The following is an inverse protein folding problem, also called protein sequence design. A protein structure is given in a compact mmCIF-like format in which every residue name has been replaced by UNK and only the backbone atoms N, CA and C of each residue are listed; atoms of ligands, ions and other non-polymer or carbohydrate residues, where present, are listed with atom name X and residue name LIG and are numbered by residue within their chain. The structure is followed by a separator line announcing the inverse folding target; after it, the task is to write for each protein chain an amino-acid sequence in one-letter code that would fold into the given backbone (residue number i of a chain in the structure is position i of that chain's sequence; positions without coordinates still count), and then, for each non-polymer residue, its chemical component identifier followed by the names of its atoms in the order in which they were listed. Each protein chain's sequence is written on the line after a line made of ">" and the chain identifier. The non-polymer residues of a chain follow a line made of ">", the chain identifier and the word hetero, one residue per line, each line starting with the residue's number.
data_IF_268166655622
#
_entry.id   IF_268166655622
#
_cell.length_a   1.000
_cell.length_b   1.000
_cell.length_c   1.000
_cell.angle_alpha   90.00
_cell.angle_beta   90.00
_cell.angle_gamma   90.00
#
_symmetry.space_group_name_H-M   'P 1'
#
loop_
_entity.id
_entity.type
_entity.pdbx_description
1 polymer ?
#
# COMPACT_ATOMS: atom_id res chain seq x y z
N UNK A 1 -6.66 -8.61 -6.51
CA UNK A 1 -5.95 -9.42 -6.21
C UNK A 1 -6.71 -10.63 -5.22
N UNK A 2 -6.67 -10.27 -4.17
CA UNK A 2 -6.96 -10.95 -2.36
C UNK A 2 -8.54 -10.29 -1.91
N UNK A 3 -9.06 -9.74 -2.08
CA UNK A 3 -10.44 -9.18 -2.17
C UNK A 3 -10.54 -8.70 -0.73
N UNK A 4 -11.74 -8.76 0.12
CA UNK A 4 -11.78 -8.12 0.92
C UNK A 4 -11.66 -9.30 2.43
N UNK A 5 -12.04 -10.07 2.24
CA UNK A 5 -11.95 -11.66 3.11
C UNK A 5 -10.39 -12.19 3.03
N UNK A 6 -9.57 -11.02 3.41
CA UNK A 6 -7.80 -11.35 3.68
C UNK A 6 -7.42 -10.41 4.30
N UNK A 7 -6.39 -10.75 5.00
CA UNK A 7 -5.16 -10.57 5.43
C UNK A 7 -4.28 -9.90 5.42
N UNK A 8 -4.15 -8.75 5.08
CA UNK A 8 -2.69 -7.79 4.45
C UNK A 8 -1.88 -8.10 5.60
N UNK A 9 -0.97 -8.74 5.52
CA UNK A 9 -0.09 -9.02 6.59
C UNK A 9 1.60 -7.92 6.37
N UNK A 10 1.76 -7.09 6.91
CA UNK A 10 2.84 -5.70 6.93
C UNK A 10 4.09 -5.57 7.83
N UNK A 11 4.99 -6.95 8.01
CA UNK A 11 6.17 -7.15 9.04
C UNK A 11 6.99 -6.14 8.17
N UNK A 12 7.97 -6.00 8.00
CA UNK A 12 9.29 -5.32 7.15
C UNK A 12 8.08 -3.48 7.08
N UNK A 13 7.40 -3.81 6.12
CA UNK A 13 6.36 -2.96 6.25
C UNK A 13 5.69 -1.68 7.02
N UNK A 14 5.65 -2.18 8.31
CA UNK A 14 5.42 -1.30 9.10
C UNK A 14 6.60 -1.26 10.39
N UNK A 15 7.75 -2.04 10.57
CA UNK A 15 8.99 -1.89 11.65
C UNK A 15 10.23 -1.14 10.75
N UNK A 16 10.02 -1.38 9.54
CA UNK A 16 11.34 -0.44 9.07
C UNK A 16 11.02 1.05 8.90
N UNK A 17 9.93 1.46 9.25
CA UNK A 17 9.61 3.42 9.36
C UNK A 17 10.79 4.08 10.15
N UNK A 18 11.35 4.77 9.33
CA UNK A 18 12.26 5.88 10.95
C UNK A 18 11.04 6.25 11.67
N UNK A 19 9.65 6.71 11.45
CA UNK A 19 9.16 7.56 11.80
C UNK A 19 8.35 6.17 13.17
N UNK A 20 8.46 4.98 13.04
CA UNK A 20 8.47 3.94 14.38
C UNK A 20 7.04 3.19 13.76
N UNK A 21 6.56 2.27 14.63
CA UNK A 21 5.58 1.14 14.72
C UNK A 21 4.19 2.15 14.11
N UNK A 22 3.87 2.79 15.02
CA UNK A 22 2.65 3.39 15.33
C UNK A 22 2.40 4.34 13.76
N UNK A 23 3.29 5.16 13.34
CA UNK A 23 2.98 5.61 12.28
C UNK A 23 3.04 4.76 10.97
N UNK A 24 4.19 3.73 10.58
CA UNK A 24 3.88 2.83 10.37
C UNK A 24 2.20 1.71 9.76
N UNK A 25 1.85 1.32 11.35
CA UNK A 25 0.67 1.11 10.98
C UNK A 25 -0.46 1.95 10.50
N UNK A 26 -0.43 3.01 10.68
CA UNK A 26 -1.06 4.07 10.14
C UNK A 26 -1.23 4.49 8.79
N UNK A 27 0.35 4.63 8.31
CA UNK A 27 0.54 4.44 6.76
C UNK A 27 -0.26 3.28 5.50
N UNK A 28 -0.27 1.78 6.43
CA UNK A 28 -1.25 0.93 5.96
C UNK A 28 -2.23 0.74 6.16
N UNK A 29 -2.85 1.58 7.32
CA UNK A 29 -4.30 1.54 7.03
C UNK A 29 -4.97 2.37 6.45
N UNK A 30 -4.45 3.78 6.14
CA UNK A 30 -4.67 4.75 5.06
C UNK A 30 -4.70 4.70 4.00
N UNK A 31 -3.49 3.03 3.54
CA UNK A 31 -3.31 3.58 2.01
C UNK A 31 -4.73 2.41 1.81
N UNK A 32 -5.02 1.20 2.82
CA UNK A 32 -6.02 0.23 2.43
C UNK A 32 -7.20 1.13 2.09
N UNK A 33 -7.47 2.28 3.32
CA UNK A 33 -8.90 3.14 3.23
C UNK A 33 -8.96 3.25 1.95
N UNK A 34 -7.68 4.14 1.47
CA UNK A 34 -8.02 4.61 -0.19
C UNK A 34 -8.19 3.74 -1.20
N UNK A 35 -7.30 2.41 -1.03
CA UNK A 35 -8.00 1.68 -1.90
C UNK A 35 -9.25 1.15 -1.84
N UNK A 36 -9.90 0.93 -0.71
CA UNK A 36 -11.33 0.30 -1.00
C UNK A 36 -12.24 1.40 -1.09
N UNK A 37 -11.62 3.12 -0.60
CA UNK A 37 -12.74 4.12 -1.11
C UNK A 37 -12.64 3.92 -2.88
N UNK A 38 -11.40 3.72 -2.79
CA UNK A 38 -11.27 3.69 -4.54
C UNK A 38 -11.87 2.71 -5.58
N UNK A 39 -12.24 1.66 -4.92
CA UNK A 39 -13.08 0.53 -5.30
C UNK A 39 -14.25 0.60 -5.18
N UNK A 40 -14.85 1.10 -4.31
CA UNK A 40 -15.91 1.16 -4.24
C UNK A 40 -16.83 2.46 -4.96
N UNK A 41 -15.83 3.22 -5.39
CA UNK A 41 -16.03 4.20 -6.34
C UNK A 41 -16.32 3.77 -7.24
N UNK A 42 -15.96 2.43 -7.76
CA UNK A 42 -15.62 1.84 -9.07
C UNK A 42 -14.40 2.18 -10.13
N UNK A 43 -13.27 2.84 -9.61
CA UNK A 43 -12.23 3.36 -9.68
C UNK A 43 -11.51 1.57 -10.69
N UNK A 44 -10.52 1.37 -11.59
CA UNK A 44 -9.50 0.78 -11.92
C UNK A 44 -8.57 0.35 -11.32
N UNK A 45 -8.51 0.22 -9.89
CA UNK A 45 -7.21 -0.26 -9.28
C UNK A 45 -5.79 -0.79 -10.08
N UNK A 46 -6.16 -1.70 -10.90
CA UNK A 46 -4.90 -1.68 -11.74
C UNK A 46 -4.40 -1.09 -12.14
N UNK A 47 -5.19 -0.09 -12.95
CA UNK A 47 -5.02 0.97 -13.56
C UNK A 47 -4.49 2.37 -12.65
N UNK A 48 -5.23 2.67 -11.76
CA UNK A 48 -4.91 3.82 -11.09
C UNK A 48 -4.28 3.94 -9.50
N UNK A 49 -4.02 3.18 -9.56
CA UNK A 49 -3.60 2.17 -7.69
C UNK A 49 -2.72 3.11 -7.29
N UNK A 50 -1.88 3.73 -8.56
CA UNK A 50 -0.34 4.73 -7.97
C UNK A 50 -0.98 6.22 -7.82
N UNK A 51 -1.82 6.55 -8.60
CA UNK A 51 -2.37 7.87 -8.14
C UNK A 51 -3.68 8.00 -7.14
N UNK A 52 -4.70 6.80 -6.94
CA UNK A 52 -5.35 6.76 -5.36
C UNK A 52 -4.50 6.86 -4.46
N UNK A 53 -3.03 5.98 -4.64
CA UNK A 53 -2.05 6.02 -2.89
C UNK A 53 -1.40 7.58 -3.24
N UNK A 54 -0.91 8.44 -4.09
CA UNK A 54 -0.63 9.81 -4.14
C UNK A 54 -1.35 10.31 -3.52
N UNK A 55 -2.99 10.89 -4.23
CA UNK A 55 -3.67 11.40 -3.74
C UNK A 55 -4.05 11.19 -2.28
N UNK A 56 -3.88 9.66 -1.24
CA UNK A 56 -4.14 9.84 -0.13
C UNK A 56 -3.00 10.18 1.07
N UNK A 57 -1.67 10.09 0.25
CA UNK A 57 -0.53 10.54 0.84
C UNK A 57 -0.25 12.19 0.86
N UNK A 58 -1.02 12.59 0.26
CA UNK A 58 -1.44 13.83 0.26
C UNK A 58 -2.12 14.58 1.77
N UNK A 59 -2.77 13.93 2.16
CA UNK A 59 -3.67 14.30 3.44
C UNK A 59 -3.18 13.24 4.70
N UNK A 60 -2.05 12.48 4.06
CA UNK A 60 -0.92 11.65 5.98
C UNK A 60 0.32 11.35 5.32
N UNK A 61 0.89 12.22 6.47
CA UNK A 61 1.95 12.37 6.09
C UNK A 61 3.11 11.05 6.67
N UNK A 62 2.86 10.31 7.29
CA UNK A 62 3.12 8.81 7.41
C UNK A 62 2.99 8.17 6.24
N UNK A 63 1.75 7.88 5.18
CA UNK A 63 1.69 7.25 4.09
C UNK A 63 2.63 7.91 2.80
N UNK A 64 2.77 9.20 2.86
CA UNK A 64 4.15 10.24 2.01
C UNK A 64 5.32 9.62 2.44
N UNK A 65 5.43 9.42 4.21
CA UNK A 65 7.00 9.11 4.09
C UNK A 65 6.90 7.08 3.85
N UNK A 66 5.96 6.75 3.74
CA UNK A 66 6.06 5.20 3.40
C UNK A 66 6.49 5.40 1.96
N UNK A 67 5.62 5.87 0.82
CA UNK A 67 5.78 5.76 -0.69
C UNK A 67 6.97 6.18 -0.94
N UNK A 68 7.83 7.48 -0.43
CA UNK A 68 9.07 8.11 -0.44
C UNK A 68 10.09 6.76 0.26
N UNK A 69 9.77 6.11 1.00
CA UNK A 69 10.74 4.85 1.40
C UNK A 69 11.14 3.82 0.53
N UNK A 70 9.98 3.54 -0.04
CA UNK A 70 9.57 2.00 -0.59
C UNK A 70 9.38 2.00 -2.04
N UNK A 71 9.14 3.66 -2.40
CA UNK A 71 8.67 3.38 -3.88
C UNK A 71 9.44 2.63 -4.92
N UNK A 72 10.38 2.77 -5.08
CA UNK A 72 11.59 1.92 -6.03
C UNK A 72 11.21 0.31 -5.93
N UNK A 73 11.10 -0.28 -4.45
CA UNK A 73 11.29 -1.85 -4.22
C UNK A 73 10.42 -2.45 -4.93
N UNK A 74 10.85 -3.50 -5.50
CA UNK A 74 9.74 -4.42 -6.51
C UNK A 74 10.56 -5.41 -6.55
N UNK A 75 9.56 -6.35 -6.54
CA UNK A 75 10.15 -8.06 -7.26
C UNK A 75 9.83 -8.49 -8.10
N UNK A 76 11.02 -8.64 -9.04
CA UNK A 76 10.61 -8.72 -10.47
C UNK A 76 11.54 -10.25 -10.43
N UNK A 77 11.10 -11.38 -10.34
CA UNK A 77 11.74 -13.06 -10.86
C UNK A 77 11.19 -14.04 -11.11
N UNK A 78 11.24 -14.73 -11.80
CA UNK A 78 10.37 -16.18 -12.42
C UNK A 78 10.16 -16.59 -11.59
N UNK A 79 8.98 -17.35 -11.84
CA UNK A 79 8.15 -18.05 -10.55
C UNK A 79 8.16 -19.25 -11.23
N UNK A 80 8.95 -20.14 -9.97
CA UNK A 80 9.10 -21.48 -10.42
C UNK A 80 8.28 -22.79 -10.24
N UNK A 81 6.79 -22.43 -9.83
CA UNK A 81 5.43 -23.58 -10.13
C UNK A 81 4.57 -22.04 -11.50
N UNK A 82 4.60 -23.08 -12.11
CA UNK A 82 3.63 -22.27 -13.41
C UNK A 82 2.57 -23.67 -13.84
N UNK A 83 1.32 -22.71 -14.21
CA UNK A 83 0.42 -23.79 -14.89
C UNK A 83 0.82 -24.96 -15.98
#
# INVERSE_FOLDING_TARGET
>A
IVGDDAVLQFGGGTLGKPCGNAPGATANRVEQGGWIQARNEGRNLAREGNDIIREASKRSPELAAACELWKEIKFEFETVDTV
#
